data_IF_560041081153
#
_entry.id   IF_560041081153
#
_cell.length_a   1.000
_cell.length_b   1.000
_cell.length_c   1.000
_cell.angle_alpha   90.00
_cell.angle_beta   90.00
_cell.angle_gamma   90.00
#
_symmetry.space_group_name_H-M   'P 1'
#
loop_
_entity.id
_entity.type
_entity.pdbx_description
1 polymer ?
#
# COMPACT_ATOMS: atom_id res chain seq x y z
N UNK A 1 1.33 -29.25 3.84
CA UNK A 1 1.02 -27.49 3.65
C UNK A 1 -0.23 -27.52 4.78
N UNK A 2 -1.58 -27.84 4.54
CA UNK A 2 -2.72 -27.57 5.24
C UNK A 2 -2.11 -27.44 6.84
N UNK A 3 -1.84 -28.19 7.32
CA UNK A 3 -1.74 -28.38 8.97
C UNK A 3 -0.14 -27.25 9.15
N UNK A 4 0.33 -27.73 8.84
CA UNK A 4 1.95 -26.55 9.05
C UNK A 4 1.06 -24.73 8.82
N UNK A 5 0.00 -24.80 7.86
CA UNK A 5 -1.05 -23.37 7.48
C UNK A 5 -1.81 -23.64 8.98
N UNK A 6 -2.28 -23.88 9.38
CA UNK A 6 -3.31 -24.09 11.04
C UNK A 6 -1.93 -23.87 12.22
N UNK A 7 -0.99 -24.32 12.06
CA UNK A 7 0.25 -23.91 13.43
C UNK A 7 0.55 -22.70 13.41
N UNK A 8 0.65 -22.21 11.98
CA UNK A 8 0.99 -20.64 11.97
C UNK A 8 0.62 -19.92 11.79
N UNK A 9 -0.97 -20.07 11.61
CA UNK A 9 -1.99 -19.29 12.34
C UNK A 9 -2.19 -19.20 13.68
N UNK A 10 -1.72 -20.36 14.47
CA UNK A 10 -2.26 -20.26 15.76
C UNK A 10 -0.88 -19.69 16.35
N UNK A 11 0.16 -19.58 15.58
CA UNK A 11 1.53 -19.22 16.18
C UNK A 11 1.49 -17.83 16.32
N UNK A 12 0.73 -17.26 15.06
CA UNK A 12 0.87 -16.46 14.94
C UNK A 12 -0.21 -15.24 15.90
N UNK A 13 -1.47 -15.80 16.04
CA UNK A 13 -2.02 -15.22 17.18
C UNK A 13 -1.96 -15.41 18.05
N UNK A 14 -0.83 -16.18 19.14
CA UNK A 14 -0.29 -16.28 20.68
C UNK A 14 0.46 -15.21 20.23
N UNK A 15 1.32 -14.85 19.20
CA UNK A 15 2.35 -13.84 19.82
C UNK A 15 1.66 -12.52 19.25
N UNK A 16 0.53 -12.25 18.34
CA UNK A 16 -0.28 -11.24 18.30
C UNK A 16 -0.64 -10.84 20.20
N UNK A 17 -1.33 -11.59 20.43
CA UNK A 17 -1.99 -11.40 21.78
C UNK A 17 -0.55 -10.98 23.16
N UNK A 18 0.80 -11.83 22.83
CA UNK A 18 1.35 -11.97 23.78
C UNK A 18 2.42 -10.53 23.74
N UNK A 19 2.59 -10.10 22.62
CA UNK A 19 3.20 -9.22 21.59
C UNK A 19 1.91 -7.66 22.55
N UNK A 20 1.04 -8.13 22.32
CA UNK A 20 -0.34 -6.90 22.71
C UNK A 20 0.07 -5.94 21.52
N UNK A 21 -0.23 -6.18 20.36
CA UNK A 21 0.34 -5.36 19.53
C UNK A 21 -1.25 -3.79 19.04
N UNK A 22 -2.13 -4.47 19.67
CA UNK A 22 -3.00 -3.31 19.58
C UNK A 22 -3.13 -2.24 21.00
N UNK A 23 -2.12 -2.51 21.85
CA UNK A 23 -2.15 -1.76 23.02
C UNK A 23 -1.24 -0.28 22.76
N UNK A 24 -2.14 0.60 22.55
CA UNK A 24 -1.85 1.92 22.03
C UNK A 24 -0.96 2.81 22.86
N UNK A 25 -0.60 1.95 24.47
CA UNK A 25 0.58 2.82 25.37
C UNK A 25 1.77 2.01 25.21
N UNK A 26 2.01 0.93 24.23
CA UNK A 26 3.01 0.57 23.69
C UNK A 26 3.53 1.35 22.50
N UNK A 27 4.83 1.13 22.44
CA UNK A 27 5.01 1.43 20.85
C UNK A 27 5.02 0.41 20.02
N UNK A 28 4.98 1.37 18.15
CA UNK A 28 4.74 0.83 17.19
C UNK A 28 5.11 -0.83 17.15
N UNK A 29 6.44 -0.46 17.39
CA UNK A 29 7.43 -1.52 17.47
C UNK A 29 8.04 -2.09 18.23
N UNK A 30 8.71 -3.66 18.61
CA UNK A 30 8.85 -4.74 19.45
C UNK A 30 10.01 -4.84 19.21
N UNK A 31 10.64 -5.61 20.39
CA UNK A 31 12.58 -5.97 20.56
C UNK A 31 12.78 -6.89 19.19
N UNK A 32 13.41 -6.34 18.39
CA UNK A 32 14.40 -6.71 17.23
C UNK A 32 13.81 -8.51 16.98
N UNK A 33 14.51 -8.93 17.69
CA UNK A 33 13.89 -10.47 17.69
C UNK A 33 12.50 -10.73 17.84
N UNK A 34 11.58 -10.09 18.08
CA UNK A 34 10.56 -9.73 18.29
C UNK A 34 9.73 -10.10 16.56
N UNK A 35 10.30 -8.88 16.20
CA UNK A 35 9.80 -8.15 15.08
C UNK A 35 10.32 -9.18 13.65
N UNK A 36 11.65 -9.78 14.03
CA UNK A 36 12.33 -10.45 13.16
C UNK A 36 11.45 -11.88 12.98
N UNK A 37 10.69 -12.57 14.21
CA UNK A 37 9.72 -13.62 14.24
C UNK A 37 8.47 -13.42 13.48
N UNK A 38 7.76 -12.37 13.79
CA UNK A 38 6.78 -11.38 13.02
C UNK A 38 7.15 -11.43 11.94
N UNK A 39 7.83 -10.83 11.08
CA UNK A 39 7.93 -10.36 10.10
C UNK A 39 8.66 -11.83 9.24
N UNK A 40 8.91 -12.55 10.09
CA UNK A 40 8.91 -14.29 8.77
C UNK A 40 7.76 -14.83 8.71
N UNK A 41 6.78 -14.71 10.08
CA UNK A 41 5.31 -15.07 10.05
C UNK A 41 4.57 -14.55 9.14
N UNK A 42 4.51 -13.29 8.96
CA UNK A 42 4.02 -12.72 7.65
C UNK A 42 4.00 -12.83 6.31
N UNK A 43 5.33 -13.01 6.15
CA UNK A 43 6.09 -13.23 4.58
C UNK A 43 5.32 -14.77 4.50
N UNK A 44 5.13 -15.84 5.23
CA UNK A 44 4.99 -17.07 5.18
C UNK A 44 3.43 -16.59 4.85
N UNK A 45 2.54 -16.26 5.90
CA UNK A 45 0.92 -15.84 5.51
C UNK A 45 0.72 -15.09 4.37
N UNK A 46 1.50 -14.86 3.53
CA UNK A 46 1.97 -13.97 2.49
C UNK A 46 1.53 -15.29 1.36
N UNK A 47 2.88 -15.68 1.54
CA UNK A 47 2.44 -17.08 0.55
C UNK A 47 1.28 -17.83 0.77
N UNK A 48 0.34 -18.30 1.51
CA UNK A 48 -0.82 -18.69 1.77
C UNK A 48 -1.89 -17.66 0.90
N UNK A 49 -1.81 -16.46 1.29
CA UNK A 49 -2.71 -15.74 0.52
C UNK A 49 -2.91 -15.36 -1.17
N UNK A 50 -1.10 -15.25 -1.73
CA UNK A 50 -0.97 -16.05 -2.50
C UNK A 50 -1.68 -17.21 -3.16
N UNK A 51 -1.66 -18.28 -2.84
CA UNK A 51 -2.12 -19.54 -2.81
C UNK A 51 -3.83 -19.10 -2.99
N UNK A 52 -4.67 -18.55 -2.15
CA UNK A 52 -5.66 -18.48 -2.20
C UNK A 52 -6.54 -17.51 -3.28
N UNK A 53 -5.38 -16.31 -3.67
CA UNK A 53 -5.80 -15.44 -4.78
C UNK A 53 -5.12 -15.43 -6.21
N UNK A 54 -4.40 -16.57 -6.18
CA UNK A 54 -3.46 -16.56 -7.45
C UNK A 54 -2.95 -18.15 -7.26
N UNK A 55 -3.40 -19.12 -7.89
CA UNK A 55 -3.17 -20.59 -7.48
C UNK A 55 -1.97 -20.87 -8.79
N UNK A 56 -1.94 -19.78 -9.91
CA UNK A 56 -0.60 -19.91 -10.54
C UNK A 56 0.35 -19.63 -10.28
N UNK A 57 0.49 -18.10 -9.17
CA UNK A 57 1.41 -17.33 -8.86
C UNK A 57 2.30 -17.93 -7.88
N UNK A 58 1.17 -18.75 -7.08
CA UNK A 58 1.83 -19.90 -5.95
C UNK A 58 2.45 -20.54 -5.88
N UNK A 59 2.71 -21.42 -6.99
CA UNK A 59 3.87 -22.38 -7.90
C UNK A 59 4.96 -21.51 -8.09
N UNK A 60 5.11 -20.34 -7.61
CA UNK A 60 6.57 -19.44 -7.91
C UNK A 60 6.89 -19.28 -6.33
N UNK A 61 6.27 -19.42 -5.42
CA UNK A 61 6.81 -19.39 -3.63
C UNK A 61 7.40 -19.80 -3.33
N UNK A 62 8.62 -19.46 -2.60
CA UNK A 62 9.33 -20.25 -1.85
C UNK A 62 8.93 -21.63 -0.96
N UNK A 63 7.82 -21.36 -0.83
CA UNK A 63 6.89 -22.43 0.12
C UNK A 63 6.36 -23.18 -0.72
N UNK A 64 5.51 -23.01 -1.82
CA UNK A 64 5.45 -24.03 -2.85
C UNK A 64 6.66 -25.08 -3.24
N UNK A 65 7.36 -24.34 -3.61
CA UNK A 65 8.86 -25.28 -3.71
C UNK A 65 9.66 -26.28 -2.73
N UNK A 66 9.02 -25.69 -1.45
CA UNK A 66 9.85 -26.60 -0.74
C UNK A 66 8.81 -27.56 -0.31
N UNK A 67 8.14 -27.01 -0.10
CA UNK A 67 6.80 -28.25 0.27
C UNK A 67 6.27 -29.08 -0.47
N UNK A 68 6.40 -28.87 -2.00
CA UNK A 68 6.01 -30.17 -2.99
C UNK A 68 7.29 -30.66 -3.19
N UNK A 69 8.75 -30.14 -2.71
CA UNK A 69 9.93 -31.18 -3.28
C UNK A 69 10.01 -32.19 -2.02
N UNK A 70 9.64 -32.09 -0.52
CA UNK A 70 9.32 -33.09 0.72
C UNK A 70 8.47 -32.65 1.27
N UNK A 71 6.92 -33.15 0.66
CA UNK A 71 6.10 -32.82 1.72
C UNK A 71 6.13 -33.85 2.62
N UNK A 72 7.00 -34.59 3.59
CA UNK A 72 7.40 -35.80 4.54
C UNK A 72 7.90 -34.97 6.05
N UNK A 73 8.70 -34.02 5.37
CA UNK A 73 10.04 -32.78 5.88
C UNK A 73 9.41 -31.55 6.31
N UNK A 74 8.65 -30.93 5.62
CA UNK A 74 7.85 -29.61 5.71
C UNK A 74 7.00 -30.03 6.82
N UNK A 75 7.86 -29.15 7.91
CA UNK A 75 7.03 -28.18 8.96
C UNK A 75 7.25 -26.79 9.42
N UNK A 76 6.92 -26.66 10.74
CA UNK A 76 6.88 -24.81 10.98
C UNK A 76 7.75 -24.24 11.14
N UNK A 77 8.84 -25.00 11.61
CA UNK A 77 10.07 -24.27 11.80
C UNK A 77 10.94 -24.19 10.20
N UNK A 78 10.80 -25.31 9.66
CA UNK A 78 10.82 -25.69 8.24
C UNK A 78 10.13 -24.12 7.20
N UNK A 79 8.88 -23.88 7.83
CA UNK A 79 8.71 -23.11 6.41
C UNK A 79 9.20 -21.51 7.36
N UNK A 80 9.41 -21.59 8.82
CA UNK A 80 9.63 -19.72 9.15
C UNK A 80 11.37 -19.83 8.89
N UNK A 81 11.69 -20.68 8.47
CA UNK A 81 13.65 -20.66 7.68
C UNK A 81 13.07 -20.73 6.09
N UNK A 82 11.83 -20.03 5.74
CA UNK A 82 12.10 -20.16 4.05
C UNK A 82 12.12 -18.63 3.99
N UNK A 83 11.44 -17.35 4.41
CA UNK A 83 11.81 -15.87 4.22
C UNK A 83 13.41 -15.99 4.25
N UNK A 84 13.63 -14.91 3.01
CA UNK A 84 15.38 -14.99 2.96
C UNK A 84 15.31 -13.42 4.11
N UNK A 85 16.65 -13.19 4.44
CA UNK A 85 16.94 -12.67 5.70
C UNK A 85 16.68 -10.88 4.92
N UNK A 86 16.85 -10.68 3.32
CA UNK A 86 16.89 -9.36 3.22
C UNK A 86 14.90 -8.95 3.21
N UNK A 87 14.25 -9.88 2.87
CA UNK A 87 12.81 -9.82 2.98
C UNK A 87 12.22 -9.42 4.37
N UNK A 88 13.03 -10.12 5.34
CA UNK A 88 12.73 -9.73 6.86
C UNK A 88 13.36 -8.43 7.17
N UNK A 89 14.45 -7.89 6.96
CA UNK A 89 15.01 -6.62 6.58
C UNK A 89 14.12 -5.31 6.23
N UNK A 90 13.56 -5.76 5.28
CA UNK A 90 12.88 -5.22 4.05
C UNK A 90 11.47 -4.78 5.25
N UNK A 91 10.34 -5.47 5.27
CA UNK A 91 9.77 -5.86 6.02
C UNK A 91 9.77 -4.66 7.44
N UNK A 92 10.86 -5.31 8.30
CA UNK A 92 11.17 -4.54 9.39
C UNK A 92 11.67 -3.43 9.37
N UNK A 93 12.27 -2.94 8.68
CA UNK A 93 12.59 -1.11 8.20
C UNK A 93 11.46 -0.65 7.51
N UNK A 94 10.43 -0.86 7.29
CA UNK A 94 9.39 -0.85 6.85
C UNK A 94 8.18 -0.17 8.22
N UNK A 95 8.16 -1.41 8.94
CA UNK A 95 7.65 -0.92 10.03
C UNK A 95 8.27 0.03 10.93
N UNK A 96 9.13 -0.10 11.12
CA UNK A 96 10.44 1.29 11.93
C UNK A 96 10.00 2.62 11.14
N UNK A 97 9.65 2.66 9.70
CA UNK A 97 9.03 3.86 9.23
C UNK A 97 8.11 4.54 9.44
N UNK A 98 6.97 2.78 10.09
CA UNK A 98 5.97 3.55 9.89
C UNK A 98 5.72 3.92 12.18
N UNK A 99 6.28 3.39 12.65
CA UNK A 99 6.38 3.67 13.71
C UNK A 99 6.90 5.24 14.13
N UNK A 100 7.96 5.70 13.85
CA UNK A 100 8.79 6.63 13.72
C UNK A 100 8.51 8.06 12.73
N UNK A 101 7.00 7.95 11.95
CA UNK A 101 6.60 8.67 10.84
C UNK A 101 5.44 9.19 10.99
N UNK A 102 5.01 9.50 9.26
CA UNK A 102 3.49 10.16 9.52
C UNK A 102 2.20 9.53 10.12
N UNK A 103 2.59 7.93 10.31
CA UNK A 103 1.69 6.99 10.64
C UNK A 103 1.66 7.24 12.34
N UNK A 104 2.61 7.52 12.66
CA UNK A 104 2.98 7.51 14.52
C UNK A 104 2.26 8.65 14.87
N UNK A 105 1.81 9.61 13.83
CA UNK A 105 1.36 10.87 14.42
C UNK A 105 -0.27 11.04 14.05
N UNK A 106 -0.41 9.89 13.05
CA UNK A 106 -2.33 9.40 12.74
C UNK A 106 -2.18 8.72 14.10
N UNK A 107 -1.71 7.76 14.51
CA UNK A 107 -1.80 6.76 15.94
C UNK A 107 -2.35 7.44 16.73
N UNK A 108 -1.55 9.02 16.92
CA UNK A 108 -1.46 9.42 18.25
C UNK A 108 -2.59 10.46 18.69
N UNK A 109 -3.08 10.96 17.22
CA UNK A 109 -4.79 11.48 17.37
C UNK A 109 -6.22 11.03 17.03
N UNK A 110 -5.98 9.50 16.70
CA UNK A 110 -6.95 8.82 16.83
C UNK A 110 -7.15 7.75 17.56
N UNK A 111 -8.60 6.53 17.75
CA UNK A 111 -8.97 5.95 18.60
C UNK A 111 -9.23 4.82 17.96
N UNK A 112 -8.78 3.39 18.57
CA UNK A 112 -9.12 2.24 18.12
C UNK A 112 -10.48 2.10 16.72
N UNK A 113 -11.61 2.87 18.06
CA UNK A 113 -12.76 2.99 17.06
C UNK A 113 -12.97 3.75 15.97
N UNK A 114 -11.70 4.43 15.57
CA UNK A 114 -11.87 5.81 14.70
C UNK A 114 -11.18 4.59 13.41
N UNK A 115 -10.81 3.88 13.69
CA UNK A 115 -10.29 2.83 12.76
C UNK A 115 -10.71 1.57 12.10
N UNK A 116 -11.22 1.76 11.03
CA UNK A 116 -11.75 0.48 9.92
C UNK A 116 -10.62 -0.35 9.03
N UNK A 117 -10.13 -1.16 9.81
CA UNK A 117 -9.34 -2.25 8.77
C UNK A 117 -9.96 -2.73 8.18
N UNK A 118 -9.79 -2.87 6.69
CA UNK A 118 -10.51 -4.10 5.26
C UNK A 118 -11.82 -3.51 5.35
N UNK A 119 -12.22 -2.04 5.46
CA UNK A 119 -13.51 -1.67 5.02
C UNK A 119 -14.32 -2.58 4.27
N UNK A 120 -15.39 -3.28 4.31
CA UNK A 120 -15.91 -3.57 3.19
C UNK A 120 -17.21 -2.48 3.04
N UNK A 121 -17.92 -2.64 1.74
CA UNK A 121 -18.81 -1.69 1.12
C UNK A 121 -19.74 -2.49 1.16
N UNK A 122 -21.18 -2.05 1.78
CA UNK A 122 -22.74 -2.66 1.32
C UNK A 122 -22.89 -2.54 0.15
N UNK A 123 -23.67 -3.69 -0.57
CA UNK A 123 -24.12 -3.38 -1.54
C UNK A 123 -23.67 -3.70 -2.97
N UNK A 124 -22.60 -3.81 -2.89
CA UNK A 124 -21.48 -3.87 -4.21
C UNK A 124 -21.79 -5.34 -4.22
N UNK A 125 -21.82 -5.84 -5.41
CA UNK A 125 -21.59 -6.99 -6.20
C UNK A 125 -20.08 -7.49 -6.08
N UNK A 126 -19.18 -6.40 -5.85
CA UNK A 126 -18.01 -6.75 -6.03
C UNK A 126 -17.48 -6.42 -4.59
N UNK A 127 -16.57 -7.56 -4.15
CA UNK A 127 -15.75 -7.56 -3.11
C UNK A 127 -14.50 -6.62 -3.19
N UNK A 128 -14.19 -5.63 -2.82
CA UNK A 128 -13.51 -5.04 -2.74
C UNK A 128 -13.23 -4.49 -1.08
N UNK A 129 -11.74 -4.58 -0.63
CA UNK A 129 -10.66 -4.38 0.95
C UNK A 129 -10.45 -3.19 0.32
N UNK A 130 -10.82 -2.14 1.32
CA UNK A 130 -9.67 -0.98 1.33
C UNK A 130 -8.53 -1.38 2.33
N UNK A 131 -7.27 -1.32 2.21
CA UNK A 131 -6.61 -1.68 3.23
C UNK A 131 -7.20 -0.56 4.67
N UNK A 132 -6.78 0.47 4.82
CA UNK A 132 -8.00 0.96 6.29
C UNK A 132 -8.45 2.61 5.81
N UNK A 133 -9.39 2.78 6.88
CA UNK A 133 -10.01 4.21 6.52
C UNK A 133 -9.85 4.65 8.16
N UNK A 134 -9.03 5.73 8.52
CA UNK A 134 -8.41 6.23 9.86
C UNK A 134 -9.24 7.64 10.07
N UNK A 135 -10.33 8.24 10.44
CA UNK A 135 -10.97 9.28 11.35
C UNK A 135 -11.60 9.68 9.61
N UNK A 136 -12.52 9.53 9.21
CA UNK A 136 -12.00 10.08 7.57
C UNK A 136 -11.64 9.80 6.19
N UNK A 137 -10.18 9.34 6.47
CA UNK A 137 -9.00 9.07 5.73
C UNK A 137 -8.79 7.99 5.12
N UNK A 138 -9.45 7.62 4.18
CA UNK A 138 -9.04 6.19 3.56
C UNK A 138 -7.49 6.14 3.10
N UNK A 139 -6.76 5.42 3.32
CA UNK A 139 -5.32 5.16 3.27
C UNK A 139 -5.20 3.65 2.67
N UNK A 140 -4.58 3.75 1.21
CA UNK A 140 -3.96 2.48 0.76
C UNK A 140 -2.10 2.49 0.53
N UNK A 141 -1.97 0.88 0.84
CA UNK A 141 -0.55 0.53 1.36
C UNK A 141 0.31 0.15 0.30
N UNK A 142 1.13 1.03 -0.43
CA UNK A 142 2.03 0.42 -1.84
C UNK A 142 3.42 0.27 -1.18
N UNK A 143 4.29 -0.89 -0.91
CA UNK A 143 5.23 -1.45 -0.86
C UNK A 143 6.55 -1.22 -1.92
N UNK A 144 6.40 -0.46 -2.52
CA UNK A 144 7.03 0.02 -3.88
C UNK A 144 8.74 0.27 -3.71
N UNK A 145 9.16 -0.18 -5.21
CA UNK A 145 10.96 0.90 -4.55
C UNK A 145 11.22 1.64 -5.57
N UNK A 146 10.27 2.07 -6.26
CA UNK A 146 10.00 3.18 -7.42
C UNK A 146 8.78 3.84 -7.48
N UNK A 147 8.64 4.69 -6.39
CA UNK A 147 7.60 5.45 -5.42
C UNK A 147 6.51 6.92 -6.70
N UNK A 148 7.32 6.27 -7.66
CA UNK A 148 6.57 6.99 -8.98
C UNK A 148 5.69 6.44 -9.81
N UNK A 149 6.14 4.88 -10.24
CA UNK A 149 5.29 3.90 -10.83
C UNK A 149 3.85 3.86 -9.81
N UNK A 150 3.61 4.16 -8.66
CA UNK A 150 2.48 3.95 -7.96
C UNK A 150 2.06 5.19 -8.01
N UNK A 151 2.30 6.04 -8.43
CA UNK A 151 1.34 7.22 -8.72
C UNK A 151 0.89 7.19 -9.88
N UNK A 152 0.12 6.07 -10.46
CA UNK A 152 -0.51 5.63 -11.56
C UNK A 152 -1.58 5.72 -11.49
N UNK A 153 -1.90 6.07 -12.87
CA UNK A 153 -3.52 5.91 -13.18
C UNK A 153 -4.25 4.92 -12.79
N UNK A 154 -3.95 3.78 -12.35
CA UNK A 154 -4.00 2.73 -11.73
C UNK A 154 -4.73 2.28 -10.54
N UNK A 155 -3.07 3.04 -9.60
CA UNK A 155 -3.59 3.32 -8.50
C UNK A 155 -4.73 4.57 -8.39
N UNK A 156 -4.79 5.46 -8.96
CA UNK A 156 -5.73 6.55 -8.84
C UNK A 156 -7.02 6.09 -8.97
N UNK A 157 -7.34 5.31 -9.82
CA UNK A 157 -8.46 4.72 -10.10
C UNK A 157 -8.93 3.66 -9.45
N UNK A 158 -8.33 2.85 -8.53
CA UNK A 158 -8.36 2.09 -7.68
C UNK A 158 -8.70 2.51 -6.17
N UNK A 159 -8.57 3.69 -5.59
CA UNK A 159 -8.46 4.36 -4.73
C UNK A 159 -10.10 5.07 -4.93
N UNK A 160 -10.23 5.85 -6.42
CA UNK A 160 -11.77 6.65 -6.60
C UNK A 160 -12.57 5.47 -6.25
N UNK A 161 -12.22 3.78 -7.27
CA UNK A 161 -13.00 2.73 -6.67
C UNK A 161 -13.52 2.62 -4.95
N UNK A 162 -12.66 2.35 -4.05
CA UNK A 162 -13.09 2.37 -2.53
C UNK A 162 -13.65 3.75 -2.27
N UNK A 163 -13.37 5.04 -2.57
CA UNK A 163 -14.41 5.88 -2.07
C UNK A 163 -15.75 6.49 -2.89
N UNK A 164 -15.75 6.02 -3.97
CA UNK A 164 -16.96 5.49 -4.34
C UNK A 164 -17.95 4.54 -4.05
N UNK A 165 -17.26 3.59 -3.49
CA UNK A 165 -18.22 2.10 -3.04
C UNK A 165 -18.63 2.28 -1.61
N UNK A 166 -18.27 3.50 -1.11
CA UNK A 166 -18.41 3.61 0.10
C UNK A 166 -20.01 4.93 0.27
N UNK A 167 -20.85 4.43 -1.08
CA UNK A 167 -21.92 5.16 -0.81
C UNK A 167 -23.23 5.19 -0.11
N UNK A 168 -23.04 4.49 1.27
CA UNK A 168 -23.70 5.00 2.38
C UNK A 168 -23.42 5.87 3.18
N UNK A 169 -21.95 6.16 3.01
CA UNK A 169 -21.14 7.25 3.58
C UNK A 169 -20.86 6.91 5.46
N UNK A 170 -20.57 6.10 5.00
CA UNK A 170 -20.55 4.61 6.52
C UNK A 170 -19.25 5.26 6.66
N UNK A 171 -17.92 5.51 6.22
CA UNK A 171 -16.76 5.52 7.00
C UNK A 171 -16.47 7.09 6.87
N UNK A 172 -17.21 7.54 6.13
CA UNK A 172 -17.45 9.47 6.29
C UNK A 172 -16.32 10.17 5.93
N UNK A 173 -15.84 9.32 4.16
CA UNK A 173 -14.48 9.40 3.58
C UNK A 173 -14.58 10.98 2.92
N UNK A 174 -13.18 11.72 3.85
CA UNK A 174 -13.53 13.26 3.14
C UNK A 174 -11.87 13.74 2.46
N UNK A 175 -11.00 12.51 2.99
CA UNK A 175 -9.93 12.71 2.74
C UNK A 175 -8.74 11.36 2.26
N UNK A 176 -8.23 11.37 1.29
CA UNK A 176 -8.19 10.23 0.35
C UNK A 176 -6.07 10.23 0.52
N UNK A 177 -6.05 8.84 0.98
CA UNK A 177 -4.17 8.70 0.99
C UNK A 177 -3.62 7.49 0.17
N UNK A 178 -2.09 7.82 0.28
CA UNK A 178 -1.28 7.30 0.23
C UNK A 178 0.04 7.00 0.25
N UNK A 179 0.02 5.54 1.10
CA UNK A 179 1.26 5.39 2.06
C UNK A 179 2.33 4.25 1.66
N UNK A 180 3.87 4.94 1.20
CA UNK A 180 4.26 4.26 0.52
C UNK A 180 5.64 3.60 1.93
N UNK A 181 5.25 2.55 1.98
CA UNK A 181 5.92 1.89 3.30
C UNK A 181 7.47 1.62 3.30
N UNK A 182 8.16 1.77 1.68
CA UNK A 182 9.68 1.57 2.04
C UNK A 182 9.98 2.66 2.10
N UNK A 183 9.49 4.04 1.88
CA UNK A 183 9.68 5.24 1.96
C UNK A 183 9.41 5.69 3.49
N UNK A 184 8.56 5.73 3.88
CA UNK A 184 8.12 6.02 5.07
C UNK A 184 7.18 7.28 5.08
N UNK A 185 6.40 7.74 3.23
CA UNK A 185 5.78 8.72 2.59
C UNK A 185 4.50 8.94 2.88
N UNK A 186 3.71 9.61 3.80
CA UNK A 186 1.93 9.52 3.26
C UNK A 186 1.91 11.12 2.71
N UNK A 187 1.21 10.40 1.58
CA UNK A 187 0.53 11.87 0.83
C UNK A 187 -1.10 11.34 1.00
N UNK A 188 -1.91 12.78 1.61
CA UNK A 188 -3.24 12.68 1.35
C UNK A 188 -3.90 14.19 0.76
N UNK A 189 -4.60 13.84 0.21
CA UNK A 189 -5.66 14.71 -0.68
C UNK A 189 -7.07 15.11 -0.01
N UNK A 190 -7.60 16.00 0.31
CA UNK A 190 -8.93 16.28 0.40
C UNK A 190 -9.70 15.65 -0.66
N UNK A 191 -11.21 15.00 -0.85
CA UNK A 191 -12.14 14.40 -1.39
C UNK A 191 -12.17 14.91 -2.87
N UNK A 192 -12.29 16.47 -2.59
CA UNK A 192 -12.47 17.31 -3.54
C UNK A 192 -11.63 17.54 -4.62
N UNK A 193 -10.02 18.11 -3.84
CA UNK A 193 -8.83 18.23 -4.83
C UNK A 193 -8.32 16.68 -5.62
N UNK A 194 -8.57 15.73 -5.08
CA UNK A 194 -8.15 14.28 -5.30
C UNK A 194 -9.26 13.88 -6.40
N UNK A 195 -10.32 13.88 -6.23
CA UNK A 195 -11.48 13.97 -8.06
C UNK A 195 -11.04 15.28 -9.16
N UNK A 196 -10.38 15.90 -8.58
CA UNK A 196 -10.03 16.85 -9.75
C UNK A 196 -8.85 16.20 -10.38
N UNK A 197 -8.07 15.90 -9.98
CA UNK A 197 -6.64 15.17 -10.70
C UNK A 197 -7.23 14.10 -11.51
N UNK A 198 -8.05 13.38 -11.68
CA UNK A 198 -8.43 12.35 -12.41
C UNK A 198 -9.68 13.57 -13.55
N UNK A 199 -9.94 14.53 -13.39
CA UNK A 199 -10.98 15.38 -14.37
C UNK A 199 -12.44 15.12 -13.68
N UNK A 200 -12.88 14.63 -12.72
CA UNK A 200 -14.13 14.70 -12.38
C UNK A 200 -14.60 15.70 -11.76
N UNK A 201 -14.41 16.60 -12.16
CA UNK A 201 -14.64 18.15 -11.84
C UNK A 201 -16.16 18.53 -12.41
N UNK A 202 -16.99 17.57 -13.23
CA UNK A 202 -18.28 17.51 -13.82
C UNK A 202 -19.61 16.75 -12.40
N UNK A 203 -18.99 16.30 -11.54
CA UNK A 203 -20.18 15.73 -10.37
C UNK A 203 -19.39 16.08 -8.97
N UNK A 204 -20.63 16.36 -7.93
CA UNK A 204 -20.27 16.39 -6.49
C UNK A 204 -20.21 14.80 -5.87
N UNK A 205 -19.58 14.15 -5.00
CA UNK A 205 -19.24 12.52 -4.89
C UNK A 205 -20.38 11.97 -4.15
N UNK A 206 -22.06 12.70 -4.09
CA UNK A 206 -23.29 11.70 -3.99
C UNK A 206 -23.17 11.56 -5.45
N UNK A 207 -23.03 12.31 -5.99
CA UNK A 207 -23.93 12.07 -7.79
C UNK A 207 -22.70 10.80 -8.07
N UNK A 208 -21.68 10.64 -7.95
CA UNK A 208 -20.77 10.19 -8.40
C UNK A 208 -21.05 8.83 -7.97
N UNK A 209 -20.94 8.69 -6.54
CA UNK A 209 -21.68 7.46 -5.47
C UNK A 209 -23.06 7.15 -6.54
N UNK A 210 -23.64 7.90 -6.50
CA UNK A 210 -25.06 7.23 -7.09
C UNK A 210 -24.99 6.50 -8.42
N UNK A 211 -24.01 7.18 -9.51
CA UNK A 211 -23.80 6.84 -10.93
C UNK A 211 -23.10 4.89 -10.81
N UNK A 212 -22.07 5.26 -10.25
CA UNK A 212 -21.15 4.36 -9.39
C UNK A 212 -22.09 3.39 -9.18
N UNK A 213 -22.88 3.03 -8.30
CA UNK A 213 -23.51 2.64 -7.65
C UNK A 213 -25.26 1.60 -8.85
N UNK A 214 -25.12 2.28 -9.91
CA UNK A 214 -26.28 2.22 -11.07
C UNK A 214 -25.54 1.34 -12.24
N UNK A 215 -23.73 1.99 -12.23
CA UNK A 215 -23.30 1.29 -13.14
C UNK A 215 -22.80 -0.59 -12.65
N UNK A 216 -22.59 -0.43 -11.13
CA UNK A 216 -22.26 -1.78 -10.32
C UNK A 216 -23.60 -2.89 -10.64
N UNK A 217 -25.01 -2.18 -10.50
CA UNK A 217 -26.62 -2.99 -10.30
C UNK A 217 -27.01 -2.95 -12.01
N UNK A 218 -26.48 -2.85 -13.13
CA UNK A 218 -26.90 -2.41 -14.20
C UNK A 218 -27.20 -1.06 -14.70
N UNK A 219 -27.29 -0.21 -15.91
CA UNK A 219 -27.28 1.16 -16.34
C UNK A 219 -28.92 1.38 -16.79
N UNK A 220 -29.28 2.01 -15.86
CA UNK A 220 -30.78 2.44 -15.82
C UNK A 220 -30.92 4.02 -15.99
N UNK A 221 -30.00 4.67 -16.49
CA UNK A 221 -30.04 5.59 -17.06
C UNK A 221 -29.22 6.97 -16.98
N UNK A 222 -28.95 7.01 -15.56
CA UNK A 222 -27.91 7.97 -15.35
C UNK A 222 -26.75 8.10 -15.55
N UNK A 223 -26.02 7.35 -15.55
CA UNK A 223 -25.10 6.72 -15.62
C UNK A 223 -24.38 7.12 -17.79
N UNK A 224 -25.79 6.92 -18.39
CA UNK A 224 -25.62 7.12 -19.56
C UNK A 224 -26.03 8.61 -20.26
N UNK A 225 -26.40 9.36 -19.10
CA UNK A 225 -27.05 10.71 -19.29
C UNK A 225 -26.45 11.84 -19.66
N UNK A 226 -25.69 12.21 -20.86
CA UNK A 226 -24.99 13.51 -20.74
C UNK A 226 -25.04 14.56 -19.83
N UNK A 227 -24.00 14.43 -19.10
CA UNK A 227 -23.93 15.73 -18.65
C UNK A 227 -23.68 17.06 -18.47
N UNK A 228 -24.94 17.91 -18.88
CA UNK A 228 -24.74 19.26 -19.48
C UNK A 228 -24.39 20.60 -18.33
N UNK A 229 -22.68 20.41 -18.03
CA UNK A 229 -21.87 21.22 -16.96
C UNK A 229 -22.76 22.64 -17.94
N UNK A 230 -22.57 23.63 -16.80
CA UNK A 230 -22.47 25.18 -17.01
C UNK A 230 -21.36 25.59 -17.42
N UNK A 231 -21.09 26.83 -18.26
CA UNK A 231 -20.42 27.17 -18.93
C UNK A 231 -19.05 27.87 -17.90
N UNK A 232 -19.52 27.94 -16.97
CA UNK A 232 -18.66 28.33 -15.90
C UNK A 232 -17.92 26.46 -15.61
N UNK A 233 -18.76 25.63 -15.40
CA UNK A 233 -18.10 24.16 -14.88
C UNK A 233 -17.28 23.83 -16.39
N UNK A 234 -17.40 24.16 -17.41
CA UNK A 234 -16.57 23.80 -18.77
C UNK A 234 -15.28 24.96 -18.68
N UNK A 235 -15.44 25.66 -18.67
CA UNK A 235 -14.19 27.06 -18.64
C UNK A 235 -12.92 26.49 -17.31
N UNK A 236 -13.43 25.62 -15.90
CA UNK A 236 -12.92 25.72 -14.71
C UNK A 236 -12.20 24.18 -15.09
N UNK A 237 -13.02 23.36 -15.91
CA UNK A 237 -12.62 22.35 -16.35
C UNK A 237 -11.26 22.75 -17.15
N UNK A 238 -11.53 23.84 -18.34
CA UNK A 238 -10.35 24.11 -19.33
C UNK A 238 -9.37 24.31 -18.50
N UNK A 239 -9.20 25.38 -17.60
CA UNK A 239 -8.31 25.40 -16.59
C UNK A 239 -7.41 24.61 -15.76
N UNK A 240 -7.89 23.65 -15.32
CA UNK A 240 -7.79 22.56 -14.93
C UNK A 240 -7.07 21.85 -15.43
N UNK A 241 -7.15 21.43 -16.87
CA UNK A 241 -6.38 20.57 -17.82
C UNK A 241 -5.53 21.66 -18.56
N UNK A 242 -5.41 23.01 -18.96
CA UNK A 242 -4.24 23.90 -19.49
C UNK A 242 -3.21 24.16 -18.24
N UNK A 243 -3.66 24.25 -17.29
CA UNK A 243 -2.28 24.90 -16.66
C UNK A 243 -0.88 24.22 -16.36
N UNK A 244 0.35 24.74 -17.18
CA UNK A 244 1.27 24.18 -16.74
C UNK A 244 1.53 24.59 -15.17
N UNK A 245 2.00 23.35 -14.78
CA UNK A 245 2.67 23.59 -13.06
C UNK A 245 2.21 24.57 -12.58
N UNK A 246 1.02 23.87 -11.96
CA UNK A 246 0.51 24.60 -10.57
C UNK A 246 1.43 23.54 -9.33
N UNK A 247 2.17 24.11 -8.60
CA UNK A 247 2.82 23.00 -7.69
C UNK A 247 1.47 23.55 -6.77
N UNK A 248 0.52 22.48 -6.35
CA UNK A 248 -0.30 22.56 -5.37
C UNK A 248 0.19 21.83 -4.20
N UNK A 249 1.50 22.36 -3.11
CA UNK A 249 1.85 21.47 -2.19
C UNK A 249 1.08 20.03 -1.65
N UNK A 250 1.41 18.96 -1.77
CA UNK A 250 1.01 18.25 -0.88
C UNK A 250 1.22 18.71 0.86
N UNK A 251 0.35 19.10 1.31
CA UNK A 251 0.56 19.32 2.57
C UNK A 251 1.33 17.99 3.38
N UNK A 252 2.37 18.14 3.34
CA UNK A 252 3.12 17.56 4.71
C UNK A 252 2.88 18.05 5.93
N UNK A 253 2.32 16.98 7.06
CA UNK A 253 2.06 17.43 8.07
C UNK A 253 3.56 18.30 9.04
N UNK A 254 3.47 19.30 9.67
CA UNK A 254 4.36 19.91 10.10
C UNK A 254 5.46 19.12 11.36
N UNK A 255 6.34 18.98 11.16
CA UNK A 255 7.37 18.61 11.84
C UNK A 255 8.91 18.11 11.54
N UNK A 256 9.24 18.21 10.51
CA UNK A 256 10.83 17.58 10.06
C UNK A 256 11.80 18.99 9.96
N UNK A 257 12.63 18.95 11.29
CA UNK A 257 13.98 19.71 10.53
C UNK A 257 14.69 19.60 9.73
N UNK A 258 15.45 20.29 8.45
CA UNK A 258 16.02 19.66 7.83
C UNK A 258 17.70 19.39 8.27
N UNK A 259 17.86 18.38 8.81
CA UNK A 259 19.47 18.11 9.24
C UNK A 259 20.23 18.34 7.90
N UNK A 260 21.50 19.08 8.55
CA UNK A 260 22.72 19.11 7.37
C UNK A 260 23.01 18.37 6.55
N UNK A 261 23.05 18.49 5.23
CA UNK A 261 23.61 17.47 3.83
C UNK A 261 25.10 17.43 4.32
N UNK A 262 25.49 16.19 4.55
CA UNK A 262 26.88 16.19 4.45
C UNK A 262 27.53 16.19 3.23
N UNK A 263 28.64 16.39 2.71
CA UNK A 263 29.52 17.12 1.23
C UNK A 263 29.43 15.82 0.69
N UNK A 264 29.24 16.41 -1.05
CA UNK A 264 29.71 15.12 -2.13
C UNK A 264 30.51 14.79 -1.87
N UNK A 265 31.13 13.21 -2.30
CA UNK A 265 32.11 12.88 -2.68
C UNK A 265 32.74 13.28 -4.22
N UNK A 266 33.65 13.62 -4.04
CA UNK A 266 34.23 13.55 -5.50
C UNK A 266 34.07 12.53 -6.61
N UNK A 267 34.04 12.79 -7.67
CA UNK A 267 34.38 11.55 -8.59
C UNK A 267 34.95 10.87 -9.29
N UNK A 268 35.29 9.35 -8.96
CA UNK A 268 36.42 8.62 -9.77
C UNK A 268 37.08 9.21 -10.46
N UNK A 269 38.20 9.23 -10.85
CA UNK A 269 39.14 9.57 -12.09
C UNK A 269 39.13 7.96 -12.70
N UNK A 270 39.20 8.04 -14.05
CA UNK A 270 39.21 6.94 -14.86
C UNK A 270 40.97 6.82 -15.51
N UNK A 271 41.36 5.76 -14.71
CA UNK A 271 42.46 5.45 -14.87
C UNK A 271 42.68 4.37 -16.12
N UNK A 272 42.75 5.06 -16.80
CA UNK A 272 43.74 3.88 -18.16
C UNK A 272 44.44 3.23 -17.50
N UNK A 273 44.63 1.86 -17.65
CA UNK A 273 45.87 1.01 -18.26
C UNK A 273 45.43 -0.07 -18.02
N UNK A 274 45.54 -1.15 -19.23
CA UNK A 274 46.44 -2.56 -19.36
C UNK A 274 45.42 -3.74 -19.58
N UNK A 275 44.97 -3.88 -21.38
CA UNK A 275 44.96 -4.61 -21.53
C UNK A 275 45.89 -5.80 -21.95
N UNK A 276 46.10 -7.16 -21.24
CA UNK A 276 47.21 -8.06 -22.20
C UNK A 276 46.46 -8.44 -23.28
N UNK A 277 47.18 -8.87 -24.71
CA UNK A 277 46.99 -9.71 -25.42
C UNK A 277 46.91 -10.80 -25.26
N UNK A 278 46.07 -11.33 -26.83
CA UNK A 278 46.45 -13.31 -26.29
C UNK A 278 47.72 -13.57 -26.59
N UNK A 279 48.26 -14.52 -26.27
CA UNK A 279 49.24 -15.34 -26.56
C UNK A 279 48.54 -16.84 -27.57
N UNK A 280 48.24 -17.11 -29.01
CA UNK A 280 48.17 -18.44 -29.47
C UNK A 280 48.90 -19.08 -29.43
N UNK A 281 49.40 -20.31 -29.19
CA UNK A 281 50.41 -21.28 -29.39
C UNK A 281 49.91 -22.80 -28.68
N UNK A 282 49.57 -23.52 -29.37
CA UNK A 282 50.08 -24.68 -29.14
C UNK A 282 51.46 -25.36 -30.01
N UNK A 283 51.96 -26.75 -29.74
CA UNK A 283 51.09 -27.94 -29.26
C UNK A 283 51.83 -28.42 -27.76
#
# INVERSE_FOLDING_TARGET
MHAVGNELAVRLTETVQRLDLDNRGLPVDRGQDEEEDLARMLIAAAWYQVLARTPIGFAFTPLAGTALKDPGAFTLDRLLQLPHRDMVADVTAQLHKAAHGPLEALRARTRPEDCASGPTFAGARITADADIVVDGTLIDFKSARHPLAEMSQRTAWQLTGYLLLDAADTYRIDTVGLYLSRSGVLTTWPVDDYLALPGACRRDLTELRGVFGELLTGCRGQADAQYFGTQEETERVRAAAGAPGARRRARRLPGVHPGTAPGRPPAPEVLHHLVPQPQEGSP
#
